data_IF_853408274766
#
_entry.id   IF_853408274766
#
_cell.length_a   1.000
_cell.length_b   1.000
_cell.length_c   1.000
_cell.angle_alpha   90.00
_cell.angle_beta   90.00
_cell.angle_gamma   90.00
#
_symmetry.space_group_name_H-M   'P 1'
#
loop_
_entity.id
_entity.type
_entity.pdbx_description
1 polymer ?
#
# COMPACT_ATOMS: atom_id res chain seq x y z
N UNK A 1 19.06 7.04 45.97
CA UNK A 1 18.21 6.19 46.67
C UNK A 1 16.58 5.98 46.75
N UNK A 2 15.88 5.68 46.24
CA UNK A 2 14.22 5.44 46.93
C UNK A 2 13.27 4.45 45.69
N UNK A 3 13.26 3.04 45.79
CA UNK A 3 12.22 2.31 44.83
C UNK A 3 11.04 3.02 45.21
N UNK A 4 9.82 2.39 44.36
CA UNK A 4 8.51 2.15 44.58
C UNK A 4 7.72 2.94 42.96
N UNK A 5 6.42 2.26 42.81
CA UNK A 5 5.97 1.12 42.41
C UNK A 5 4.95 0.77 41.59
N UNK A 6 4.66 -0.41 40.87
CA UNK A 6 3.42 -1.06 40.56
C UNK A 6 2.13 -0.33 39.80
N UNK A 7 1.38 -0.82 38.53
CA UNK A 7 0.26 -0.77 37.97
C UNK A 7 0.20 -1.84 37.18
N UNK A 8 0.15 -3.18 36.63
CA UNK A 8 -0.46 -4.35 36.93
C UNK A 8 -2.20 -4.01 35.93
N UNK A 9 -2.30 -4.90 35.14
CA UNK A 9 -3.78 -5.71 34.93
C UNK A 9 -3.93 -6.47 33.56
N UNK A 10 -3.39 -7.88 33.72
CA UNK A 10 -4.01 -9.25 34.07
C UNK A 10 -5.82 -9.21 32.79
N UNK A 11 -5.29 -10.98 32.84
CA UNK A 11 -6.53 -11.52 32.63
C UNK A 11 -5.73 -12.94 31.38
N UNK A 12 -5.42 -14.21 32.00
CA UNK A 12 -6.52 -15.26 33.20
C UNK A 12 -6.52 -15.99 32.03
N UNK A 13 -6.03 -17.57 32.05
CA UNK A 13 -6.74 -18.99 32.23
C UNK A 13 -5.98 -19.65 32.58
N UNK A 14 -5.79 -20.51 33.46
CA UNK A 14 -6.17 -21.21 34.38
C UNK A 14 -5.87 -22.65 33.78
N UNK A 15 -5.42 -24.38 34.51
CA UNK A 15 -5.35 -24.65 35.77
C UNK A 15 -4.56 -26.12 35.78
N UNK A 16 -4.04 -25.96 36.87
CA UNK A 16 -3.41 -27.88 37.15
C UNK A 16 -2.30 -27.99 37.51
N UNK A 17 -1.69 -28.82 38.48
CA UNK A 17 -2.31 -29.36 39.48
C UNK A 17 -0.85 -29.89 39.81
N UNK A 18 -0.23 -29.71 41.22
CA UNK A 18 0.22 -30.06 42.11
C UNK A 18 1.65 -31.53 42.28
N UNK A 19 2.67 -30.81 43.57
CA UNK A 19 3.87 -31.82 43.95
C UNK A 19 4.78 -32.47 42.79
N UNK A 20 6.01 -32.17 43.14
CA UNK A 20 6.92 -32.73 44.06
C UNK A 20 8.46 -32.15 44.17
N UNK A 21 9.07 -31.96 45.02
CA UNK A 21 10.27 -31.65 45.29
C UNK A 21 11.15 -32.38 44.90
N UNK A 22 12.28 -32.74 43.60
CA UNK A 22 13.30 -33.33 43.47
C UNK A 22 14.06 -32.73 42.60
N UNK A 23 15.18 -32.14 43.10
CA UNK A 23 15.93 -31.35 42.26
C UNK A 23 17.28 -32.48 41.76
N UNK A 24 16.91 -32.60 40.23
CA UNK A 24 17.41 -33.09 39.08
C UNK A 24 18.46 -31.53 38.40
N UNK A 25 19.73 -31.39 38.73
CA UNK A 25 20.76 -31.09 37.99
C UNK A 25 20.17 -31.01 36.66
N UNK A 26 19.49 -29.54 36.45
CA UNK A 26 18.80 -29.51 35.15
C UNK A 26 20.06 -29.60 34.23
N UNK A 27 20.84 -30.21 33.34
CA UNK A 27 21.50 -29.77 32.57
C UNK A 27 20.64 -28.73 31.31
N UNK A 28 21.41 -27.23 31.30
CA UNK A 28 20.52 -26.29 30.95
C UNK A 28 19.93 -26.21 29.80
N UNK A 29 18.89 -26.82 29.05
CA UNK A 29 18.35 -27.03 28.04
C UNK A 29 18.32 -25.64 27.19
N UNK A 30 19.04 -25.67 25.78
CA UNK A 30 19.10 -24.57 24.98
C UNK A 30 18.49 -24.52 23.65
N UNK A 31 17.52 -23.70 23.18
CA UNK A 31 16.82 -23.70 22.19
C UNK A 31 17.05 -23.05 20.86
N UNK A 32 17.48 -23.69 19.86
CA UNK A 32 17.32 -23.26 18.37
C UNK A 32 16.81 -23.13 17.79
N UNK A 33 16.78 -22.15 16.69
CA UNK A 33 15.56 -22.36 15.81
C UNK A 33 16.60 -22.67 14.41
N UNK A 34 16.03 -24.05 14.02
CA UNK A 34 16.02 -24.13 12.65
C UNK A 34 15.21 -24.08 11.52
N UNK A 35 16.10 -23.76 10.36
CA UNK A 35 15.40 -22.83 8.82
C UNK A 35 15.38 -23.95 7.79
N UNK A 36 14.43 -24.37 7.34
CA UNK A 36 14.14 -24.79 5.76
C UNK A 36 13.30 -23.86 5.07
N UNK A 37 13.79 -23.40 4.03
CA UNK A 37 12.94 -22.13 3.22
C UNK A 37 12.13 -21.32 4.30
N UNK A 38 10.86 -20.94 3.83
CA UNK A 38 10.47 -20.56 5.17
C UNK A 38 9.66 -20.82 6.33
N UNK A 39 9.98 -22.16 6.40
CA UNK A 39 9.51 -22.70 7.20
C UNK A 39 10.70 -23.07 8.66
N UNK A 40 10.00 -22.72 10.14
CA UNK A 40 10.85 -22.40 10.92
C UNK A 40 10.63 -23.71 12.29
N UNK A 41 11.40 -24.57 12.68
CA UNK A 41 11.37 -25.53 13.98
C UNK A 41 12.25 -24.85 14.96
N UNK A 42 11.67 -25.00 16.02
CA UNK A 42 12.45 -24.76 16.87
C UNK A 42 13.00 -26.18 17.88
N UNK A 43 14.17 -26.22 18.11
CA UNK A 43 14.50 -27.54 18.78
C UNK A 43 15.13 -27.17 19.91
N UNK A 44 14.54 -27.74 21.33
CA UNK A 44 14.94 -27.50 22.42
C UNK A 44 15.64 -28.95 23.20
N UNK A 45 16.96 -29.12 23.41
CA UNK A 45 17.83 -29.68 23.93
C UNK A 45 19.17 -29.26 24.47
N UNK A 46 20.09 -30.20 25.37
CA UNK A 46 21.68 -29.95 26.20
C UNK A 46 22.33 -29.78 25.12
N UNK A 47 22.11 -30.19 24.20
CA UNK A 47 22.99 -30.13 22.83
C UNK A 47 22.37 -30.00 21.46
N UNK A 48 21.90 -28.83 21.37
CA UNK A 48 20.68 -29.27 20.04
C UNK A 48 21.06 -28.94 18.73
N UNK A 49 20.49 -30.07 17.76
CA UNK A 49 21.26 -29.99 16.76
C UNK A 49 19.77 -29.54 16.00
N UNK A 50 20.16 -28.94 14.97
CA UNK A 50 19.13 -29.03 13.39
C UNK A 50 18.37 -30.50 12.87
N UNK A 51 17.65 -30.98 12.51
CA UNK A 51 17.13 -32.16 11.87
C UNK A 51 17.58 -32.27 10.09
N UNK A 52 17.47 -33.37 9.75
CA UNK A 52 18.33 -32.84 8.50
C UNK A 52 17.39 -31.97 7.87
N UNK A 53 18.30 -31.34 6.46
CA UNK A 53 17.39 -30.31 5.76
C UNK A 53 17.20 -29.23 6.31
N UNK A 54 17.75 -29.16 7.45
CA UNK A 54 17.35 -27.92 8.24
C UNK A 54 18.92 -27.48 8.70
N UNK A 55 18.52 -26.17 9.08
CA UNK A 55 19.82 -25.68 9.05
C UNK A 55 19.69 -23.96 9.91
N UNK A 56 20.53 -23.95 10.94
CA UNK A 56 21.01 -22.82 12.03
C UNK A 56 21.20 -21.37 11.08
N UNK A 57 21.47 -21.13 9.80
CA UNK A 57 21.43 -20.03 9.33
C UNK A 57 20.22 -19.72 8.54
N UNK A 58 19.44 -18.15 9.12
CA UNK A 58 18.60 -17.55 8.88
C UNK A 58 18.77 -18.10 7.25
N UNK A 59 17.74 -18.31 6.17
CA UNK A 59 17.77 -18.04 4.67
C UNK A 59 17.88 -16.40 5.14
N UNK A 60 18.82 -16.00 3.93
CA UNK A 60 18.23 -14.51 3.03
C UNK A 60 16.59 -14.57 2.86
N UNK A 61 16.43 -13.56 2.84
CA UNK A 61 14.80 -13.20 2.03
C UNK A 61 15.73 -12.79 1.20
N UNK A 62 14.47 -12.93 -0.16
CA UNK A 62 14.53 -12.95 -1.35
C UNK A 62 14.62 -11.65 -1.57
N UNK A 63 15.98 -11.04 -2.13
CA UNK A 63 15.85 -9.85 -2.43
C UNK A 63 14.69 -9.27 -3.29
N UNK A 64 13.95 -8.17 -2.93
CA UNK A 64 12.90 -7.65 -3.43
C UNK A 64 13.36 -7.14 -4.49
N UNK A 65 12.67 -7.72 -5.69
CA UNK A 65 12.85 -6.88 -7.43
C UNK A 65 12.51 -5.69 -7.25
N UNK A 66 13.26 -4.31 -7.40
CA UNK A 66 12.85 -3.31 -7.50
C UNK A 66 12.95 -2.87 -9.49
N UNK A 67 11.43 -2.26 -9.82
CA UNK A 67 11.33 -2.65 -11.21
C UNK A 67 10.85 -1.23 -11.38
N UNK A 68 11.72 -0.40 -12.37
CA UNK A 68 11.30 1.01 -12.73
C UNK A 68 9.99 1.00 -13.49
N UNK A 69 9.21 1.63 -12.93
CA UNK A 69 7.67 1.94 -13.81
C UNK A 69 7.55 3.75 -13.78
N UNK A 70 7.05 3.91 -15.73
CA UNK A 70 7.00 5.12 -15.97
C UNK A 70 5.59 4.80 -17.03
N UNK A 71 4.64 5.28 -17.34
CA UNK A 71 3.43 5.15 -17.63
C UNK A 71 2.50 6.19 -18.22
N UNK A 72 1.60 6.61 -19.21
CA UNK A 72 0.82 7.44 -19.37
C UNK A 72 -0.03 7.08 -19.81
N UNK A 73 -1.39 6.86 -18.79
CA UNK A 73 -2.66 7.31 -18.54
C UNK A 73 -3.64 7.77 -19.30
N UNK A 74 -4.25 7.59 -20.48
CA UNK A 74 -5.39 8.52 -20.95
C UNK A 74 -6.83 8.04 -21.05
N UNK A 75 -7.74 8.38 -20.93
CA UNK A 75 -8.97 7.79 -20.86
C UNK A 75 -9.95 9.35 -20.69
N UNK A 76 -11.06 8.43 -19.58
CA UNK A 76 -12.39 9.75 -19.27
C UNK A 76 -12.00 9.34 -17.39
N UNK A 77 -12.73 10.70 -16.77
CA UNK A 77 -12.95 10.87 -15.82
C UNK A 77 -14.37 11.99 -15.30
N UNK A 78 -15.20 10.30 -14.58
CA UNK A 78 -16.43 10.85 -14.45
C UNK A 78 -16.53 11.78 -13.14
N UNK A 79 -17.16 12.81 -13.08
CA UNK A 79 -16.99 14.24 -11.92
C UNK A 79 -18.58 14.78 -11.84
N UNK A 80 -18.92 14.50 -10.73
CA UNK A 80 -20.06 15.44 -9.79
C UNK A 80 -19.36 15.97 -9.40
N UNK A 81 -19.46 17.35 -9.42
CA UNK A 81 -19.28 18.80 -8.94
C UNK A 81 -20.48 19.31 -8.02
N UNK A 82 -19.95 20.19 -6.89
CA UNK A 82 -20.46 21.02 -6.36
C UNK A 82 -19.86 22.20 -5.43
N UNK A 83 -20.38 23.02 -4.61
CA UNK A 83 -19.88 23.94 -4.52
C UNK A 83 -18.81 23.77 -3.12
N UNK A 84 -19.46 22.83 -2.89
CA UNK A 84 -18.59 22.04 -1.43
C UNK A 84 -18.21 20.58 -2.22
N UNK A 85 -18.36 19.69 -3.08
CA UNK A 85 -17.48 18.78 -3.20
C UNK A 85 -17.13 18.54 -4.44
N UNK A 86 -15.75 17.84 -5.00
CA UNK A 86 -15.48 17.56 -6.69
C UNK A 86 -15.46 15.93 -5.74
N UNK A 87 -16.14 15.26 -6.84
CA UNK A 87 -16.32 13.63 -6.65
C UNK A 87 -15.80 13.09 -8.06
N UNK A 88 -14.37 12.80 -8.02
CA UNK A 88 -14.46 11.53 -9.46
C UNK A 88 -15.36 10.14 -9.07
N UNK A 89 -15.96 10.02 -9.56
CA UNK A 89 -17.14 8.73 -9.62
C UNK A 89 -16.31 7.29 -10.75
N UNK A 90 -15.83 7.52 -11.35
CA UNK A 90 -15.23 6.97 -11.86
C UNK A 90 -14.31 7.36 -12.95
N UNK A 91 -13.32 7.01 -13.05
CA UNK A 91 -11.83 6.74 -13.71
C UNK A 91 -11.74 5.92 -14.71
N UNK A 92 -11.47 6.30 -15.80
CA UNK A 92 -11.06 4.86 -16.78
C UNK A 92 -9.61 4.94 -17.42
N UNK A 93 -9.46 4.40 -17.78
CA UNK A 93 -7.82 5.27 -18.25
C UNK A 93 -7.04 3.52 -19.15
N UNK A 94 -5.91 4.23 -19.99
CA UNK A 94 -5.67 3.00 -20.87
C UNK A 94 -4.02 3.62 -20.79
N UNK A 95 -3.29 2.87 -20.41
CA UNK A 95 -1.47 2.84 -19.91
C UNK A 95 -0.86 2.44 -21.34
N UNK A 96 -0.05 3.70 -21.19
CA UNK A 96 1.05 3.07 -22.47
C UNK A 96 2.75 3.86 -21.98
N UNK A 97 3.69 2.98 -22.63
CA UNK A 97 5.06 3.22 -21.83
C UNK A 97 5.47 1.97 -21.28
N UNK A 98 6.26 2.20 -20.39
CA UNK A 98 6.75 1.07 -19.63
C UNK A 98 5.62 0.68 -18.15
N UNK A 99 4.30 0.49 -18.78
CA UNK A 99 3.50 0.19 -17.36
C UNK A 99 3.45 -1.38 -16.73
N UNK A 100 4.81 -2.21 -17.08
CA UNK A 100 4.90 -3.49 -16.52
C UNK A 100 4.08 -4.66 -16.89
N UNK A 101 3.15 -4.16 -17.87
CA UNK A 101 1.71 -4.84 -18.58
C UNK A 101 0.58 -4.48 -17.74
N UNK A 102 0.36 -4.09 -16.76
CA UNK A 102 -0.78 -3.05 -16.39
C UNK A 102 -1.38 -1.84 -17.47
N UNK A 103 -1.87 -2.08 -17.96
CA UNK A 103 -2.51 -1.45 -19.54
C UNK A 103 -3.89 -0.60 -19.38
N UNK A 104 -4.75 -0.65 -18.14
CA UNK A 104 -5.77 -0.03 -17.48
C UNK A 104 -5.23 0.31 -16.38
N UNK A 105 -5.85 1.28 -16.04
CA UNK A 105 -6.48 2.30 -14.99
C UNK A 105 -7.74 2.33 -14.76
N UNK A 106 -8.26 1.84 -13.61
CA UNK A 106 -9.55 2.13 -12.78
C UNK A 106 -9.60 3.10 -11.32
N UNK A 107 -10.08 4.02 -11.58
CA UNK A 107 -10.00 5.10 -9.90
C UNK A 107 -11.03 5.67 -9.34
N UNK A 108 -11.38 6.55 -8.19
CA UNK A 108 -12.32 7.44 -8.03
C UNK A 108 -11.02 8.27 -6.97
N UNK A 109 -12.18 8.90 -6.10
CA UNK A 109 -11.31 10.76 -5.83
C UNK A 109 -12.26 11.52 -5.27
N UNK A 110 -11.71 12.27 -4.31
CA UNK A 110 -12.97 13.35 -4.04
C UNK A 110 -11.77 14.08 -3.23
N UNK A 111 -12.40 15.55 -3.46
CA UNK A 111 -11.87 16.70 -2.93
C UNK A 111 -13.25 18.12 -2.39
N UNK A 112 -12.47 18.30 -1.26
CA UNK A 112 -12.89 19.41 -0.67
C UNK A 112 -12.96 21.12 -1.34
N UNK A 113 -13.30 21.52 -2.27
CA UNK A 113 -12.76 22.86 -2.57
C UNK A 113 -13.06 23.91 -1.25
N UNK A 114 -11.50 24.39 -1.41
CA UNK A 114 -11.83 25.58 -0.35
C UNK A 114 -10.88 26.38 -0.98
N UNK A 115 -9.70 26.59 -2.02
CA UNK A 115 -8.98 27.72 -2.39
C UNK A 115 -9.07 27.01 -4.22
N UNK A 116 -7.72 27.77 -4.80
CA UNK A 116 -7.56 27.36 -6.10
C UNK A 116 -6.79 25.95 -6.26
N UNK A 117 -6.11 25.88 -5.04
CA UNK A 117 -5.49 24.52 -4.98
C UNK A 117 -5.97 23.66 -3.70
N UNK A 118 -5.98 22.76 -3.75
CA UNK A 118 -7.24 21.59 -2.82
C UNK A 118 -6.39 20.56 -2.94
N UNK A 119 -6.40 19.33 -1.36
CA UNK A 119 -5.63 18.48 -1.17
C UNK A 119 -7.04 17.72 -1.76
N UNK A 120 -6.61 16.18 -1.95
CA UNK A 120 -7.08 15.34 -2.72
C UNK A 120 -7.38 13.70 -2.35
N UNK A 121 -8.16 13.08 -2.31
CA UNK A 121 -7.80 11.77 -1.78
C UNK A 121 -8.58 10.91 -3.08
N UNK A 122 -7.64 9.57 -3.33
CA UNK A 122 -8.33 8.77 -4.29
C UNK A 122 -7.14 7.25 -4.40
N UNK A 123 -8.32 6.75 -4.88
CA UNK A 123 -7.68 5.20 -5.00
C UNK A 123 -7.66 5.09 -6.71
N UNK A 124 -6.79 3.95 -6.75
CA UNK A 124 -6.58 3.24 -8.37
C UNK A 124 -6.12 1.63 -8.46
N UNK A 125 -6.86 1.37 -9.18
CA UNK A 125 -6.61 -0.18 -10.23
C UNK A 125 -5.41 -0.27 -11.20
N UNK A 126 -4.28 -0.30 -10.77
CA UNK A 126 -3.92 -0.70 -12.14
C UNK A 126 -4.11 -2.36 -12.88
N UNK A 127 -4.41 -2.54 -13.91
CA UNK A 127 -4.73 -3.77 -14.43
C UNK A 127 -4.43 -3.97 -15.79
N UNK A 128 -4.23 -5.50 -16.14
CA UNK A 128 -3.59 -5.99 -17.17
C UNK A 128 -3.04 -7.65 -16.96
N UNK A 129 -2.97 -8.06 -18.35
CA UNK A 129 -2.35 -9.57 -17.96
C UNK A 129 -3.05 -10.73 -17.00
N UNK A 130 -3.77 -10.30 -16.68
CA UNK A 130 -4.67 -10.99 -15.13
C UNK A 130 -4.34 -10.43 -14.16
N UNK A 131 -3.20 -9.65 -14.31
CA UNK A 131 -2.65 -9.06 -12.87
C UNK A 131 -3.64 -7.87 -12.55
N UNK A 132 -3.16 -7.49 -11.05
CA UNK A 132 -3.43 -5.99 -10.83
C UNK A 132 -2.61 -4.88 -9.78
N UNK A 133 -2.50 -4.09 -9.74
CA UNK A 133 -1.49 -3.30 -8.79
C UNK A 133 -2.36 -1.82 -7.77
N UNK A 134 -2.54 -1.96 -6.44
CA UNK A 134 -3.52 -1.17 -6.51
C UNK A 134 -2.78 0.32 -5.92
N UNK A 135 -3.54 1.27 -5.69
CA UNK A 135 -2.56 2.36 -5.81
C UNK A 135 -3.47 3.85 -4.96
N UNK A 136 -2.53 4.18 -3.92
CA UNK A 136 -3.72 5.30 -3.18
C UNK A 136 -2.76 7.22 -3.55
N UNK A 137 -3.89 7.71 -3.52
CA UNK A 137 -2.95 8.99 -3.10
C UNK A 137 -2.37 9.03 -1.73
N UNK A 138 -1.41 9.87 -1.86
CA UNK A 138 -0.65 9.61 -0.20
C UNK A 138 -1.01 11.52 0.04
N UNK A 139 -0.76 11.72 1.31
CA UNK A 139 -0.39 13.13 2.05
C UNK A 139 -0.03 13.71 0.85
N UNK A 140 -0.09 15.20 0.74
CA UNK A 140 0.14 16.15 -0.27
C UNK A 140 -0.04 16.11 -1.79
N UNK A 141 -0.84 15.32 -2.12
CA UNK A 141 -1.89 15.41 -3.04
C UNK A 141 -2.24 16.25 -3.64
N UNK A 142 -2.20 17.61 -4.67
CA UNK A 142 -3.04 18.69 -4.79
C UNK A 142 -3.72 18.80 -6.07
N UNK A 143 -4.40 19.17 -5.74
CA UNK A 143 -5.23 19.85 -7.26
C UNK A 143 -5.34 20.90 -7.52
N UNK A 144 -5.24 21.56 -8.71
CA UNK A 144 -5.01 23.19 -9.14
C UNK A 144 -6.13 23.47 -10.02
N UNK A 145 -7.19 24.40 -9.81
CA UNK A 145 -7.72 25.06 -11.01
C UNK A 145 -6.65 26.09 -11.51
N UNK A 146 -6.87 26.08 -12.98
CA UNK A 146 -6.14 27.53 -13.69
C UNK A 146 -6.91 28.94 -13.53
N UNK A 147 -8.11 28.45 -12.87
CA UNK A 147 -8.89 29.74 -12.81
C UNK A 147 -9.77 30.04 -11.25
N UNK A 148 -10.64 30.76 -11.17
CA UNK A 148 -11.57 30.38 -9.63
C UNK A 148 -13.20 30.87 -10.25
N UNK A 149 -12.95 30.62 -11.82
CA UNK A 149 -14.28 30.29 -12.59
C UNK A 149 -14.49 29.05 -13.59
N UNK A 150 -15.09 28.27 -14.14
CA UNK A 150 -15.38 27.37 -14.54
C UNK A 150 -15.85 28.12 -16.23
N UNK A 151 -15.35 27.54 -17.26
CA UNK A 151 -14.44 26.15 -17.79
C UNK A 151 -12.99 26.93 -17.34
N UNK A 152 -12.70 25.90 -16.57
CA UNK A 152 -10.75 25.60 -15.61
C UNK A 152 -10.33 24.25 -16.10
N UNK A 153 -9.27 24.65 -15.95
CA UNK A 153 -8.04 22.73 -16.29
C UNK A 153 -8.00 22.57 -15.25
N UNK A 154 -8.04 21.79 -14.46
CA UNK A 154 -7.64 21.44 -13.51
C UNK A 154 -6.12 20.26 -13.42
N UNK A 155 -5.17 20.61 -12.86
CA UNK A 155 -3.76 20.17 -12.79
C UNK A 155 -3.71 19.27 -11.24
N UNK A 156 -3.51 17.90 -11.40
CA UNK A 156 -3.33 17.33 -10.36
C UNK A 156 -1.58 16.51 -10.41
N UNK A 157 -0.92 16.97 -9.15
CA UNK A 157 0.17 16.37 -8.54
C UNK A 157 0.20 15.52 -7.30
N UNK A 158 1.29 14.50 -7.13
CA UNK A 158 1.22 14.07 -6.08
C UNK A 158 2.04 12.66 -5.78
N UNK A 159 1.65 12.03 -4.96
CA UNK A 159 2.43 10.87 -4.73
C UNK A 159 1.18 9.67 -4.52
N UNK A 160 1.54 8.70 -5.24
CA UNK A 160 0.48 7.17 -4.94
C UNK A 160 1.24 5.83 -4.25
N UNK A 161 0.54 5.52 -3.18
CA UNK A 161 1.44 4.43 -2.83
C UNK A 161 0.78 3.40 -3.14
N UNK A 162 2.01 2.48 -3.17
CA UNK A 162 1.43 1.09 -3.39
C UNK A 162 1.23 0.43 -2.29
N UNK A 163 -0.29 0.00 -2.61
CA UNK A 163 -0.92 -0.66 -1.26
C UNK A 163 -0.75 -2.11 -1.21
N UNK A 164 -1.20 -2.95 -2.43
CA UNK A 164 -0.99 -4.06 -2.52
C UNK A 164 -1.13 -4.31 -4.36
N UNK A 165 -0.97 -5.79 -4.65
CA UNK A 165 -1.45 -6.14 -5.97
C UNK A 165 -1.67 -8.03 -5.58
N UNK A 166 -2.18 -8.07 -6.83
CA UNK A 166 -2.36 -9.82 -7.09
C UNK A 166 -1.38 -10.30 -8.17
N UNK A 167 -1.33 -11.38 -8.67
CA UNK A 167 -0.85 -12.13 -9.92
C UNK A 167 0.73 -12.01 -9.15
N UNK A 168 1.74 -11.46 -10.05
CA UNK A 168 2.97 -11.33 -10.31
C UNK A 168 3.46 -9.93 -9.53
N UNK A 169 1.74 -9.15 -8.67
CA UNK A 169 2.78 -8.06 -7.79
C UNK A 169 1.70 -8.69 -6.30
N UNK A 170 1.76 -9.38 -6.22
CA UNK A 170 1.53 -10.08 -4.41
C UNK A 170 2.17 -9.90 -4.02
N UNK A 171 2.01 -9.12 -2.77
CA UNK A 171 2.52 -7.94 -1.92
C UNK A 171 4.13 -6.92 -2.18
N UNK A 172 3.33 -6.56 -3.64
CA UNK A 172 4.23 -5.34 -4.08
C UNK A 172 3.99 -4.23 -3.02
N UNK A 173 4.97 -3.32 -2.95
CA UNK A 173 5.24 -1.37 -2.08
C UNK A 173 5.65 -0.83 -3.15
N UNK A 174 5.73 0.49 -2.70
CA UNK A 174 6.66 1.34 -3.51
C UNK A 174 5.39 2.87 -3.80
N UNK A 175 6.12 3.88 -3.89
CA UNK A 175 5.24 5.36 -4.28
C UNK A 175 5.91 5.54 -5.78
N UNK A 176 4.89 6.03 -6.47
CA UNK A 176 4.66 6.67 -7.79
C UNK A 176 4.38 8.05 -7.43
N UNK A 177 4.81 8.93 -8.18
CA UNK A 177 5.08 10.28 -8.45
C UNK A 177 4.01 10.05 -9.45
N UNK A 178 2.89 11.05 -9.18
CA UNK A 178 1.84 11.31 -10.10
C UNK A 178 1.52 12.68 -10.74
N UNK A 179 1.28 13.01 -11.98
CA UNK A 179 0.81 14.32 -12.35
C UNK A 179 -0.49 14.36 -13.44
N UNK A 180 -0.84 14.73 -13.63
CA UNK A 180 -2.00 14.81 -14.93
C UNK A 180 -2.97 15.91 -14.84
N UNK A 181 -3.99 16.15 -15.55
CA UNK A 181 -5.15 17.04 -15.84
C UNK A 181 -5.82 16.56 -16.26
N UNK A 182 -7.55 17.57 -16.49
CA UNK A 182 -8.68 17.43 -17.11
C UNK A 182 -9.43 18.45 -16.91
N UNK A 183 -10.17 18.71 -17.60
CA UNK A 183 -10.68 19.81 -18.16
C UNK A 183 -12.53 20.05 -17.53
N UNK A 184 -12.71 20.80 -16.49
CA UNK A 184 -14.42 21.38 -16.32
C UNK A 184 -14.70 22.30 -17.21
N UNK A 185 -15.93 21.99 -17.84
CA UNK A 185 -16.40 22.61 -18.94
C UNK A 185 -17.76 23.65 -18.49
N UNK A 186 -18.43 22.78 -17.67
CA UNK A 186 -19.62 22.90 -17.05
C UNK A 186 -19.54 24.39 -16.27
N UNK A 187 -20.53 25.43 -16.26
CA UNK A 187 -20.48 26.56 -15.24
C UNK A 187 -21.43 26.43 -14.39
N UNK A 188 -22.20 25.34 -14.23
CA UNK A 188 -23.56 24.86 -13.02
C UNK A 188 -22.92 24.17 -12.07
N UNK A 189 -23.01 24.29 -11.16
CA UNK A 189 -22.49 23.40 -10.04
C UNK A 189 -24.01 22.68 -9.43
N UNK A 190 -23.41 21.42 -9.72
CA UNK A 190 -24.43 19.94 -9.17
C UNK A 190 -23.95 19.31 -10.78
N UNK A 191 -23.40 19.63 -11.98
CA UNK A 191 -23.22 18.94 -12.96
C UNK A 191 -22.68 17.69 -12.89
N UNK A 192 -22.67 16.67 -13.70
CA UNK A 192 -21.98 15.52 -13.76
C UNK A 192 -21.47 15.65 -15.21
N UNK A 193 -19.92 15.30 -15.49
CA UNK A 193 -18.95 15.33 -17.22
C UNK A 193 -18.28 14.46 -16.77
N UNK A 194 -17.69 14.06 -18.07
CA UNK A 194 -16.77 12.81 -18.29
C UNK A 194 -15.85 13.65 -18.98
N UNK A 195 -14.97 14.78 -18.36
CA UNK A 195 -13.73 15.08 -19.53
C UNK A 195 -13.07 14.23 -19.78
N UNK A 196 -12.00 14.26 -20.56
CA UNK A 196 -10.59 13.58 -20.81
C UNK A 196 -9.78 13.56 -20.04
N UNK A 197 -9.10 13.00 -19.65
CA UNK A 197 -8.01 12.42 -18.58
C UNK A 197 -6.61 12.22 -19.44
N UNK A 198 -5.77 12.57 -18.48
CA UNK A 198 -3.98 12.41 -18.81
C UNK A 198 -3.83 12.61 -17.50
N UNK A 199 -2.83 11.36 -17.44
CA UNK A 199 -2.28 11.04 -15.79
C UNK A 199 -0.73 10.01 -16.43
N UNK A 200 0.31 10.61 -15.27
CA UNK A 200 1.62 10.05 -15.91
C UNK A 200 1.79 9.74 -14.25
N UNK A 201 1.98 7.99 -14.39
CA UNK A 201 2.71 7.26 -13.08
C UNK A 201 4.02 7.36 -13.58
N UNK A 202 5.23 7.82 -12.45
CA UNK A 202 6.88 7.30 -12.10
C UNK A 202 7.18 7.17 -11.03
N UNK A 203 7.93 5.98 -10.99
CA UNK A 203 8.59 5.54 -9.43
C UNK A 203 8.85 3.93 -10.06
N UNK A 204 9.39 3.49 -8.74
CA UNK A 204 9.85 2.21 -8.71
C UNK A 204 8.45 1.02 -7.42
N UNK A 205 8.65 0.26 -8.42
CA UNK A 205 7.43 -1.11 -8.13
C UNK A 205 8.28 -1.70 -7.42
N UNK A 206 8.09 -2.39 -5.79
CA UNK A 206 9.00 -3.59 -5.33
C UNK A 206 8.35 -4.19 -5.25
N UNK A 207 8.61 -5.68 -6.17
CA UNK A 207 7.70 -6.76 -6.19
C UNK A 207 8.57 -8.02 -4.95
N UNK A 208 8.12 -8.99 -4.47
CA UNK A 208 8.11 -9.79 -3.17
C UNK A 208 9.45 -11.09 -4.36
#
# INVERSE_FOLDING_TARGET
MKSNIKKVLTAVVAVGLVISMTSNASAANKTISCYKGTTVKKVTAAKPKCPAGYTTKKPAAAKAGSIAFNSTYKGNISIAWSDTSVQATSVTATGTGSNMGLSSLTGTGSSAPQAQCNAFQGKGVLSGGGNTLNVEFGSGSEACADSDAAPATVEFKGNANITGGTGKYAGASGTLKVSGSFAIKSTVAGSKESPALSLTLSGNVTTK
#
